data_IF_179634506914
#
_entry.id   IF_179634506914
#
_cell.length_a   1.000
_cell.length_b   1.000
_cell.length_c   1.000
_cell.angle_alpha   90.00
_cell.angle_beta   90.00
_cell.angle_gamma   90.00
#
_symmetry.space_group_name_H-M   'P 1'
#
loop_
_entity.id
_entity.type
_entity.pdbx_description
1 polymer ?
#
# COMPACT_ATOMS: atom_id res chain seq x y z
N UNK A 1 -6.37 -6.73 17.74
CA UNK A 1 -6.83 -5.95 16.94
C UNK A 1 -5.92 -5.02 15.80
N UNK A 2 -4.93 -5.23 16.15
CA UNK A 2 -3.32 -4.58 15.17
C UNK A 2 -3.54 -4.80 14.05
N UNK A 3 -3.84 -5.92 13.84
CA UNK A 3 -3.38 -7.03 12.43
C UNK A 3 -4.59 -6.09 11.34
N UNK A 4 -5.97 -6.41 11.82
CA UNK A 4 -7.06 -5.54 11.31
C UNK A 4 -6.48 -4.28 11.24
N UNK A 5 -6.49 -3.80 12.09
CA UNK A 5 -6.35 -2.12 11.72
C UNK A 5 -5.06 -1.51 10.78
N UNK A 6 -4.40 -2.89 11.03
CA UNK A 6 -3.26 -2.34 9.82
C UNK A 6 -3.61 -2.21 8.45
N UNK A 7 -4.50 -3.62 8.31
CA UNK A 7 -4.66 -3.88 6.77
C UNK A 7 -6.26 -3.07 5.94
N UNK A 8 -6.84 -2.09 7.47
CA UNK A 8 -7.84 -1.34 7.16
C UNK A 8 -7.12 -0.06 6.69
N UNK A 9 -6.27 0.16 7.24
CA UNK A 9 -5.64 1.54 7.46
C UNK A 9 -4.87 1.75 5.93
N UNK A 10 -4.17 0.26 5.03
CA UNK A 10 -3.58 0.03 3.92
C UNK A 10 -4.46 0.48 2.86
N UNK A 11 -5.78 -0.20 3.07
CA UNK A 11 -6.94 -0.17 2.14
C UNK A 11 -7.34 1.20 2.33
N UNK A 12 -7.13 2.04 3.13
CA UNK A 12 -7.73 3.48 3.17
C UNK A 12 -7.08 4.57 2.20
N UNK A 13 -5.57 3.96 2.63
CA UNK A 13 -4.90 4.48 1.72
C UNK A 13 -4.51 4.58 0.71
N UNK A 14 -4.59 3.62 0.13
CA UNK A 14 -4.81 3.12 -1.01
C UNK A 14 -6.41 3.87 -1.82
N UNK A 15 -7.32 3.37 -1.46
CA UNK A 15 -8.42 3.69 -1.72
C UNK A 15 -8.15 5.55 -2.19
N UNK A 16 -7.57 6.15 -1.30
CA UNK A 16 -7.46 8.24 -0.92
C UNK A 16 -6.68 8.05 -2.34
N UNK A 17 -5.38 7.69 -2.69
CA UNK A 17 -4.16 8.08 -3.32
C UNK A 17 -5.10 7.86 -4.41
N UNK A 18 -5.51 6.63 -4.69
CA UNK A 18 -5.92 6.18 -6.20
C UNK A 18 -7.22 6.67 -6.74
N UNK A 19 -7.78 6.59 -5.88
CA UNK A 19 -9.23 7.60 -6.51
C UNK A 19 -9.88 5.85 -6.61
N UNK A 20 -9.83 4.42 -6.12
CA UNK A 20 -10.14 3.60 -6.25
C UNK A 20 -11.47 3.03 -4.83
N UNK A 21 -12.22 2.49 -5.29
CA UNK A 21 -13.17 1.80 -4.47
C UNK A 21 -12.70 0.87 -3.72
N UNK A 22 -12.78 0.66 -2.28
CA UNK A 22 -12.00 -0.22 -0.93
C UNK A 22 -12.71 -1.86 -2.38
N UNK A 23 -13.41 -2.12 -2.12
CA UNK A 23 -14.15 -3.38 -3.14
C UNK A 23 -13.13 -3.70 -4.17
N UNK A 24 -12.25 -2.97 -4.47
CA UNK A 24 -11.21 -3.43 -5.40
C UNK A 24 -9.94 -3.49 -4.98
N UNK A 25 -9.84 -3.45 -3.65
CA UNK A 25 -8.10 -3.65 -3.38
C UNK A 25 -8.53 -4.78 -2.67
N UNK A 26 -8.17 -5.71 -3.53
CA UNK A 26 -8.26 -7.15 -2.71
C UNK A 26 -6.62 -7.53 -2.89
N UNK A 27 -6.12 -9.16 -1.99
CA UNK A 27 -4.59 -8.82 -2.08
C UNK A 27 -4.07 -9.06 -3.14
N UNK A 28 -4.58 -9.80 -4.38
CA UNK A 28 -4.12 -10.01 -5.51
C UNK A 28 -4.03 -8.90 -6.52
N UNK A 29 -4.70 -7.89 -6.31
CA UNK A 29 -5.07 -6.14 -7.22
C UNK A 29 -3.58 -6.07 -6.97
N UNK A 30 -3.21 -5.48 -8.83
CA UNK A 30 -2.15 -5.36 -8.92
C UNK A 30 -2.05 -3.39 -8.44
N UNK A 31 -1.02 -2.94 -8.39
CA UNK A 31 -1.86 -1.49 -8.11
C UNK A 31 -1.58 -0.44 -9.58
N UNK A 32 -0.64 -0.98 -10.51
CA UNK A 32 -0.70 -0.60 -12.43
C UNK A 32 -1.71 -0.86 -12.44
N UNK A 33 -1.72 -2.31 -12.75
CA UNK A 33 -2.57 -3.22 -13.59
C UNK A 33 -4.22 -3.25 -13.52
N UNK A 34 -4.26 -3.31 -12.06
CA UNK A 34 -5.45 -3.79 -11.78
C UNK A 34 -6.10 -1.82 -11.31
N UNK A 35 -5.63 -1.30 -10.56
CA UNK A 35 -5.75 0.21 -9.82
C UNK A 35 -5.57 0.67 -10.50
N UNK A 36 -5.05 0.68 -11.20
CA UNK A 36 -4.09 2.14 -12.56
C UNK A 36 -3.55 2.86 -11.93
N UNK A 37 -2.72 2.95 -11.30
CA UNK A 37 -1.67 3.95 -10.66
C UNK A 37 -1.07 3.94 -11.58
N UNK A 38 -0.17 5.11 -11.89
CA UNK A 38 1.06 5.83 -12.62
C UNK A 38 1.93 5.87 -11.32
N UNK A 39 3.62 6.62 -12.70
CA UNK A 39 4.63 6.76 -11.36
C UNK A 39 4.55 7.50 -10.41
N UNK A 40 3.85 8.29 -10.93
CA UNK A 40 3.24 9.67 -9.44
C UNK A 40 2.51 8.97 -8.61
N UNK A 41 1.35 8.27 -8.95
CA UNK A 41 0.92 7.95 -7.94
C UNK A 41 1.71 6.98 -7.10
N UNK A 42 2.16 5.81 -7.37
CA UNK A 42 3.37 5.32 -6.52
C UNK A 42 4.00 5.68 -5.69
N UNK A 43 4.60 6.79 -6.12
CA UNK A 43 5.29 7.61 -5.51
C UNK A 43 4.70 8.14 -3.93
N UNK A 44 3.48 9.12 -4.11
CA UNK A 44 2.80 9.33 -3.37
C UNK A 44 2.24 8.22 -2.55
N UNK A 45 1.71 7.21 -3.57
CA UNK A 45 1.39 6.12 -2.06
C UNK A 45 2.23 5.65 -1.07
N UNK A 46 3.43 5.50 -1.34
CA UNK A 46 4.56 5.08 -0.83
C UNK A 46 4.69 6.11 0.29
N UNK A 47 5.23 7.17 0.15
CA UNK A 47 5.12 9.04 0.63
C UNK A 47 3.99 8.59 1.99
N UNK A 48 2.43 8.37 1.54
CA UNK A 48 1.47 7.83 2.25
C UNK A 48 1.68 7.06 3.50
N UNK A 49 1.78 5.50 2.69
CA UNK A 49 2.46 4.51 3.66
C UNK A 49 3.56 4.89 4.71
N UNK A 50 5.02 5.84 4.09
CA UNK A 50 5.46 6.04 5.34
C UNK A 50 5.31 6.90 6.41
N UNK A 51 4.17 8.07 5.88
CA UNK A 51 3.80 8.76 6.89
C UNK A 51 2.79 7.98 7.96
N UNK A 52 1.46 7.48 7.30
CA UNK A 52 1.00 6.26 7.88
C UNK A 52 1.58 5.58 9.28
N UNK A 53 2.67 4.54 8.94
CA UNK A 53 3.29 3.59 9.56
C UNK A 53 4.44 4.04 9.87
N UNK A 54 5.27 5.58 10.36
CA UNK A 54 6.38 6.23 10.91
C UNK A 54 7.48 5.34 10.33
N UNK A 55 7.76 4.79 9.04
CA UNK A 55 9.01 4.23 8.48
C UNK A 55 9.37 4.76 6.90
N UNK A 56 10.71 4.56 6.51
CA UNK A 56 11.06 4.46 5.90
C UNK A 56 10.86 3.42 4.22
N UNK A 57 10.43 3.95 3.54
CA UNK A 57 10.80 2.85 2.06
C UNK A 57 11.96 3.28 1.52
N UNK A 58 12.86 2.38 0.99
CA UNK A 58 13.55 3.20 0.49
C UNK A 58 13.08 2.52 -1.28
N UNK A 59 13.65 3.57 -2.13
CA UNK A 59 13.42 2.95 -3.88
C UNK A 59 13.56 1.34 -4.17
N UNK A 60 14.42 0.85 -3.53
CA UNK A 60 14.59 -0.62 -4.08
C UNK A 60 13.77 -1.11 -3.63
N UNK A 61 13.03 -1.16 -2.18
CA UNK A 61 11.92 -1.63 -1.85
C UNK A 61 10.66 -1.53 -2.30
N UNK A 62 10.15 0.11 -2.68
CA UNK A 62 9.05 0.41 -3.21
C UNK A 62 9.09 -0.57 -4.51
N UNK A 63 10.16 -0.36 -5.38
CA UNK A 63 9.78 -1.16 -6.83
C UNK A 63 9.38 -2.66 -6.54
N UNK A 64 9.72 -3.08 -5.28
CA UNK A 64 9.02 -4.43 -5.31
C UNK A 64 7.53 -4.74 -4.83
N UNK A 65 6.93 -3.54 -4.43
CA UNK A 65 5.52 -3.57 -4.20
C UNK A 65 4.95 -3.13 -5.68
N UNK A 66 4.05 -4.34 -5.36
CA UNK A 66 3.04 -4.22 -6.93
C UNK A 66 1.68 -4.52 -6.89
N UNK A 67 1.77 -5.76 -5.58
CA UNK A 67 0.27 -5.67 -5.27
C UNK A 67 0.11 -5.18 -3.89
N UNK A 68 -1.04 -5.58 -3.77
CA UNK A 68 -1.73 -5.01 -2.32
C UNK A 68 -1.06 -6.08 -1.04
N UNK A 69 -1.21 -7.24 -1.25
CA UNK A 69 -0.89 -8.43 -0.50
C UNK A 69 0.73 -7.91 -0.35
N UNK A 70 1.48 -7.90 -1.07
CA UNK A 70 3.12 -7.10 -1.15
C UNK A 70 3.00 -6.05 -0.45
N UNK A 71 2.32 -4.90 -0.03
CA UNK A 71 2.70 -3.91 0.58
C UNK A 71 2.13 -4.53 2.04
N UNK A 72 1.63 -5.52 2.48
CA UNK A 72 0.88 -5.99 3.98
C UNK A 72 1.84 -7.10 4.23
N UNK A 73 2.85 -7.28 3.20
CA UNK A 73 3.67 -8.53 3.77
C UNK A 73 4.85 -7.25 4.05
N UNK A 74 5.05 -6.66 3.11
CA UNK A 74 6.22 -5.15 3.53
C UNK A 74 5.97 -4.92 4.94
N UNK A 75 4.90 -4.31 5.42
CA UNK A 75 4.51 -3.52 6.39
C UNK A 75 5.24 -4.62 7.48
N UNK A 76 4.07 -6.16 7.21
CA UNK A 76 4.40 -6.75 8.54
C UNK A 76 5.66 -7.53 8.94
N UNK A 77 6.56 -7.35 7.80
CA UNK A 77 8.56 -7.60 7.93
C UNK A 77 8.87 -6.70 8.33
N UNK A 78 8.76 -5.08 8.64
CA UNK A 78 9.13 -4.08 8.92
C UNK A 78 8.34 -3.66 11.10
N UNK A 79 7.69 -5.19 11.18
CA UNK A 79 6.87 -4.67 12.62
C UNK A 79 5.58 -3.61 12.68
N UNK A 80 5.14 -3.19 11.71
CA UNK A 80 3.97 -2.85 11.56
C UNK A 80 2.47 -3.07 11.67
N UNK A 81 2.89 -4.53 11.72
CA UNK A 81 1.25 -5.45 12.17
C UNK A 81 1.37 -5.66 13.04
#
# INVERSE_FOLDING_TARGET
>A
MAGGDMKAKVMDIIANQLGVEREMITPQAHVVEDLGADSLDIVELVMALEEAFDLEIPDDDAEKIRTVQDIHQYLESRGCA
#
